data_IF_781106774633
#
_entry.id   IF_781106774633
#
_cell.length_a   1.000
_cell.length_b   1.000
_cell.length_c   1.000
_cell.angle_alpha   90.00
_cell.angle_beta   90.00
_cell.angle_gamma   90.00
#
_symmetry.space_group_name_H-M   'P 1'
#
loop_
_entity.id
_entity.type
_entity.pdbx_description
1 polymer ?
#
# COMPACT_ATOMS: atom_id res chain seq x y z
N UNK A 1 -3.32 9.30 -42.20
CA UNK A 1 -4.15 9.10 -41.48
C UNK A 1 -3.46 8.46 -40.01
N UNK A 2 -2.70 9.20 -39.14
CA UNK A 2 -1.56 8.51 -38.08
C UNK A 2 -2.42 8.16 -37.20
N UNK A 3 -2.49 6.84 -36.70
CA UNK A 3 -3.29 6.27 -35.41
C UNK A 3 -2.52 7.12 -34.55
N UNK A 4 -3.01 7.99 -33.51
CA UNK A 4 -2.15 8.26 -32.60
C UNK A 4 -2.00 6.98 -31.30
N UNK A 5 -1.20 6.65 -31.29
CA UNK A 5 -1.01 5.71 -30.02
C UNK A 5 -1.77 5.86 -28.94
N UNK A 6 -2.40 5.07 -28.37
CA UNK A 6 -3.48 5.10 -26.94
C UNK A 6 -2.23 6.01 -26.04
N UNK A 7 -2.73 7.27 -25.21
CA UNK A 7 -2.38 7.45 -24.24
C UNK A 7 -2.36 6.60 -22.88
N UNK A 8 -1.02 6.45 -22.85
CA UNK A 8 -1.15 5.31 -21.30
C UNK A 8 -1.50 6.40 -20.19
N UNK A 9 -2.54 5.83 -19.73
CA UNK A 9 -3.54 7.10 -18.57
C UNK A 9 -2.23 6.92 -17.67
N UNK A 10 -1.53 7.62 -17.12
CA UNK A 10 -0.53 7.70 -16.31
C UNK A 10 -1.14 7.10 -14.80
N UNK A 11 -0.31 6.19 -14.43
CA UNK A 11 -1.27 5.00 -13.28
C UNK A 11 -1.01 6.44 -12.38
N UNK A 12 -2.49 5.70 -11.27
CA UNK A 12 -2.40 6.21 -9.87
C UNK A 12 -1.24 6.30 -9.24
N UNK A 13 -1.17 7.41 -8.05
CA UNK A 13 -0.17 6.97 -7.44
C UNK A 13 -0.53 6.06 -6.27
N UNK A 14 0.74 5.61 -6.19
CA UNK A 14 0.21 4.25 -4.81
C UNK A 14 -0.37 3.99 -3.64
N UNK A 15 -0.07 5.44 -2.87
CA UNK A 15 -0.60 6.30 -1.51
C UNK A 15 -1.71 6.65 -1.83
N UNK A 16 -2.40 6.35 -3.16
CA UNK A 16 -4.22 6.40 -3.33
C UNK A 16 -4.61 5.63 -3.28
N UNK A 17 -4.16 4.12 -3.63
CA UNK A 17 -4.32 2.58 -3.32
C UNK A 17 -4.11 1.90 -2.06
N UNK A 18 -2.93 2.18 -1.47
CA UNK A 18 -2.25 1.87 -0.57
C UNK A 18 -2.46 2.75 0.32
N UNK A 19 -3.39 2.69 1.54
CA UNK A 19 -3.18 3.63 2.66
C UNK A 19 -2.08 3.62 3.73
N UNK A 20 -2.09 2.37 4.27
CA UNK A 20 -1.28 1.89 5.22
C UNK A 20 -0.16 0.55 4.75
N UNK A 21 0.95 0.40 4.99
CA UNK A 21 1.81 -0.79 4.51
C UNK A 21 2.11 -1.19 5.97
N UNK A 22 3.07 -2.07 5.70
CA UNK A 22 3.89 -3.12 7.28
C UNK A 22 5.64 -2.80 6.34
N UNK A 23 6.07 -2.69 7.59
CA UNK A 23 7.44 -2.08 7.56
C UNK A 23 8.23 -3.45 7.28
N UNK A 24 8.96 -3.80 6.21
CA UNK A 24 9.45 -4.66 6.07
C UNK A 24 11.86 -5.28 6.43
N UNK A 25 11.91 -3.83 5.87
CA UNK A 25 13.17 -3.17 6.56
C UNK A 25 13.67 -1.80 6.66
N UNK A 26 14.31 -1.52 7.26
CA UNK A 26 15.42 -0.16 7.61
C UNK A 26 16.19 -0.05 7.70
N UNK A 27 17.04 1.13 6.74
CA UNK A 27 18.36 1.77 6.66
C UNK A 27 18.26 2.98 6.79
N UNK A 28 19.16 3.04 7.92
CA UNK A 28 19.23 4.27 8.32
C UNK A 28 20.05 5.19 7.66
N UNK A 29 21.14 4.45 7.31
CA UNK A 29 21.98 5.27 5.75
C UNK A 29 21.62 5.32 4.44
N UNK A 30 20.57 4.87 4.08
CA UNK A 30 20.09 4.29 2.95
C UNK A 30 20.79 3.05 2.19
N UNK A 31 20.15 3.56 1.25
CA UNK A 31 20.50 1.81 0.30
C UNK A 31 22.23 1.71 -0.34
N UNK A 32 22.87 0.58 0.43
CA UNK A 32 23.91 0.30 0.83
C UNK A 32 25.19 -0.21 -0.35
N UNK A 33 23.73 -0.44 -1.72
CA UNK A 33 24.44 -1.18 -2.75
C UNK A 33 24.54 -0.15 -3.86
N UNK A 34 23.97 1.29 -3.78
CA UNK A 34 23.33 2.51 -4.34
C UNK A 34 24.81 3.30 -5.15
N UNK A 35 25.52 2.77 -6.24
CA UNK A 35 26.79 3.47 -6.42
C UNK A 35 26.55 5.03 -6.49
N UNK A 36 25.48 5.88 -6.04
CA UNK A 36 25.79 7.46 -6.35
C UNK A 36 25.65 7.87 -4.33
N UNK A 37 26.41 8.30 -3.87
CA UNK A 37 27.08 8.44 -2.90
C UNK A 37 26.07 9.43 -2.32
N UNK A 38 24.92 10.14 -3.18
CA UNK A 38 23.79 11.55 -2.50
C UNK A 38 22.53 10.41 -1.88
N UNK A 39 23.12 9.24 -2.15
CA UNK A 39 21.88 8.40 -1.96
C UNK A 39 22.20 7.38 -0.62
N UNK A 40 23.51 8.03 -0.19
CA UNK A 40 24.07 6.85 1.08
C UNK A 40 23.77 8.00 2.63
N UNK A 41 23.06 8.82 2.22
CA UNK A 41 22.59 9.52 3.57
C UNK A 41 21.46 9.86 3.59
N UNK A 42 20.59 9.33 3.31
CA UNK A 42 19.20 9.71 3.43
C UNK A 42 18.50 7.79 3.97
N UNK A 43 17.71 8.04 5.15
CA UNK A 43 16.90 6.70 5.70
C UNK A 43 15.88 6.76 4.66
N UNK A 44 15.83 5.28 4.32
CA UNK A 44 14.76 4.60 3.59
C UNK A 44 14.49 2.93 4.42
N UNK A 45 13.24 3.28 4.07
CA UNK A 45 12.42 1.92 4.44
C UNK A 45 11.68 1.29 3.09
N UNK A 46 11.53 -0.28 3.85
CA UNK A 46 11.12 -0.81 2.53
C UNK A 46 9.61 -1.42 3.26
N UNK A 47 8.72 -1.55 2.59
CA UNK A 47 7.28 -2.29 3.24
C UNK A 47 6.61 -2.68 2.12
N UNK A 48 5.01 -3.45 2.81
CA UNK A 48 4.49 -3.62 2.18
C UNK A 48 2.53 -3.29 2.00
N UNK A 49 2.18 -2.98 1.38
CA UNK A 49 1.27 -2.38 1.48
C UNK A 49 -0.32 -3.28 1.89
N UNK A 50 -0.66 -3.00 2.52
CA UNK A 50 -2.02 -3.76 3.42
C UNK A 50 -3.03 -3.98 3.06
N UNK A 51 -3.56 -3.38 1.49
CA UNK A 51 -4.55 -2.91 0.86
C UNK A 51 -4.14 -3.97 -0.54
N UNK A 52 -3.19 -3.77 -1.36
CA UNK A 52 -3.00 -4.93 -2.41
C UNK A 52 -1.90 -5.66 -2.34
N UNK A 53 -1.27 -5.63 -1.30
CA UNK A 53 0.22 -6.38 -1.14
C UNK A 53 1.60 -5.31 -2.08
N UNK A 54 1.28 -4.53 -2.39
CA UNK A 54 2.16 -3.58 -3.13
C UNK A 54 3.61 -2.99 -2.10
N UNK A 55 4.64 -4.35 -2.61
CA UNK A 55 5.88 -3.47 -2.74
C UNK A 55 6.55 -1.86 -2.94
N UNK A 56 6.96 -0.96 -1.79
CA UNK A 56 6.94 0.13 -1.67
C UNK A 56 8.72 0.36 -0.86
N UNK A 57 8.83 1.15 -1.23
CA UNK A 57 10.41 2.37 -0.66
C UNK A 57 9.80 3.51 -0.47
N UNK A 58 10.18 4.13 0.93
CA UNK A 58 9.82 5.25 1.44
C UNK A 58 10.78 6.36 2.10
N UNK A 59 10.55 7.50 2.25
CA UNK A 59 11.38 7.82 3.56
C UNK A 59 10.78 7.61 4.86
N UNK A 60 10.75 7.37 5.66
CA UNK A 60 9.93 7.34 6.92
C UNK A 60 9.78 8.89 7.81
N UNK A 61 9.16 9.44 7.69
CA UNK A 61 8.67 11.17 8.46
C UNK A 61 8.76 11.23 9.73
N UNK A 62 9.83 11.53 10.41
CA UNK A 62 10.34 11.97 12.08
C UNK A 62 10.97 10.46 12.54
N UNK A 63 9.82 9.53 12.87
CA UNK A 63 10.15 8.92 13.77
C UNK A 63 10.57 7.56 13.14
N UNK A 64 11.70 6.95 13.87
CA UNK A 64 12.41 5.58 13.44
C UNK A 64 10.89 5.11 13.37
N UNK A 65 11.55 3.52 12.39
CA UNK A 65 10.83 2.82 12.25
C UNK A 65 11.22 1.38 11.86
N UNK A 66 10.62 0.64 13.04
CA UNK A 66 11.01 -1.08 12.76
C UNK A 66 10.19 -2.06 11.94
N UNK A 67 10.91 -3.19 11.18
CA UNK A 67 10.36 -4.51 11.21
C UNK A 67 8.99 -4.76 11.50
N UNK A 68 7.75 -4.95 11.17
CA UNK A 68 6.10 -5.07 11.16
C UNK A 68 5.43 -3.77 11.64
N UNK A 69 6.43 -2.74 12.22
CA UNK A 69 6.02 -1.67 12.15
C UNK A 69 4.32 -1.33 11.16
N UNK A 70 3.57 -0.65 11.50
CA UNK A 70 2.29 -0.36 10.62
C UNK A 70 2.61 1.41 9.93
N UNK A 71 2.97 1.53 9.18
CA UNK A 71 3.18 3.09 8.91
C UNK A 71 1.63 3.33 7.73
N UNK A 72 1.71 4.60 7.73
CA UNK A 72 0.26 5.32 7.21
C UNK A 72 1.40 5.92 5.78
N UNK A 73 1.07 5.79 4.90
CA UNK A 73 1.60 6.02 3.82
C UNK A 73 1.14 7.58 3.32
N UNK A 74 2.13 8.77 3.00
CA UNK A 74 2.09 9.92 2.52
C UNK A 74 2.42 9.61 1.30
N UNK A 75 1.64 11.00 0.27
CA UNK A 75 2.17 10.69 -1.34
C UNK A 75 3.50 11.74 -1.55
N UNK A 76 4.60 11.58 -1.52
CA UNK A 76 5.86 12.43 -2.12
C UNK A 76 4.92 13.59 -3.35
N UNK A 77 4.91 14.67 -3.18
CA UNK A 77 4.82 16.11 -4.15
C UNK A 77 5.81 16.70 -4.44
N UNK A 78 6.17 17.03 -5.70
CA UNK A 78 7.35 17.82 -5.26
C UNK A 78 6.64 19.48 -6.13
N UNK A 79 6.70 20.55 -5.64
CA UNK A 79 6.15 22.28 -5.40
C UNK A 79 7.34 23.12 -5.98
N UNK A 80 7.38 23.47 -6.78
CA UNK A 80 7.62 24.78 -6.91
C UNK A 80 7.54 25.74 -6.82
N UNK A 81 8.46 26.50 -6.07
CA UNK A 81 8.11 27.94 -5.06
C UNK A 81 9.12 28.88 -5.08
N UNK A 82 8.32 30.49 -5.26
CA UNK A 82 9.34 31.39 -5.64
C UNK A 82 9.72 32.44 -4.95
N UNK A 83 11.69 32.29 -4.46
CA UNK A 83 11.62 33.20 -3.38
C UNK A 83 11.82 34.35 -4.45
N UNK A 84 11.51 35.54 -3.26
CA UNK A 84 11.36 36.94 -3.98
C UNK A 84 13.16 37.16 -3.47
N UNK A 85 13.85 37.82 -4.18
CA UNK A 85 15.15 38.31 -4.68
C UNK A 85 15.74 39.58 -4.30
N UNK A 86 14.82 40.50 -4.44
CA UNK A 86 14.44 41.70 -3.99
C UNK A 86 13.24 41.69 -3.12
N UNK A 87 13.39 42.92 -1.99
CA UNK A 87 12.31 43.49 -1.36
C UNK A 87 11.20 44.23 -2.08
N UNK A 88 11.52 44.38 -3.18
CA UNK A 88 10.45 44.83 -3.76
C UNK A 88 9.38 44.05 -4.78
N UNK A 89 9.89 42.67 -4.47
CA UNK A 89 9.17 41.50 -5.15
C UNK A 89 8.82 41.47 -6.94
N UNK A 90 9.73 42.01 -7.36
CA UNK A 90 10.58 42.25 -9.07
C UNK A 90 10.61 40.44 -9.34
N UNK A 91 11.70 40.21 -8.47
CA UNK A 91 12.63 39.10 -9.40
C UNK A 91 12.25 37.76 -8.10
N UNK A 92 12.14 37.04 -8.93
CA UNK A 92 11.98 35.51 -8.02
C UNK A 92 13.19 34.27 -8.64
N UNK A 93 13.68 33.43 -7.59
CA UNK A 93 14.55 32.38 -8.29
C UNK A 93 13.41 31.62 -7.49
N UNK A 94 12.53 30.54 -8.56
CA UNK A 94 12.29 29.13 -8.26
C UNK A 94 12.80 28.13 -7.83
N UNK A 95 12.97 27.49 -6.77
CA UNK A 95 12.97 26.43 -6.26
C UNK A 95 12.38 24.98 -5.73
N UNK A 96 12.16 24.19 -5.80
CA UNK A 96 11.71 23.10 -5.74
C UNK A 96 11.90 22.23 -4.05
N UNK A 97 10.07 21.79 -3.58
CA UNK A 97 10.39 21.12 -2.48
C UNK A 97 9.64 20.24 -2.25
N UNK A 98 10.38 19.15 -1.70
CA UNK A 98 9.15 17.98 -1.34
C UNK A 98 8.44 17.88 -0.23
N UNK A 99 7.30 17.94 -0.47
CA UNK A 99 6.09 17.84 0.27
C UNK A 99 5.62 16.33 0.39
N UNK A 100 5.35 15.64 1.56
CA UNK A 100 4.76 14.38 2.20
C UNK A 100 3.31 14.69 2.36
N UNK A 101 2.02 14.18 2.02
CA UNK A 101 0.86 14.84 1.97
C UNK A 101 -0.27 13.21 2.23
N UNK A 102 -1.32 13.80 3.20
CA UNK A 102 -2.12 12.32 3.09
C UNK A 102 -3.42 13.58 3.54
N UNK A 103 -4.61 12.80 3.17
CA UNK A 103 -5.71 13.01 2.66
C UNK A 103 -6.19 12.92 4.31
N UNK A 104 -6.88 14.09 4.29
CA UNK A 104 -8.04 14.46 5.95
C UNK A 104 -8.83 13.77 6.14
N UNK A 105 -9.85 13.78 7.05
CA UNK A 105 -11.28 13.37 6.89
C UNK A 105 -12.13 14.36 6.51
N UNK A 106 -11.81 15.51 6.56
CA UNK A 106 -12.49 17.00 6.11
C UNK A 106 -12.11 17.04 4.45
N UNK A 107 -11.56 16.30 3.92
CA UNK A 107 -11.65 16.22 2.22
C UNK A 107 -10.35 17.23 2.09
N UNK A 108 -9.66 17.66 2.88
CA UNK A 108 -8.58 18.68 2.75
C UNK A 108 -7.34 17.81 2.52
N UNK A 109 -5.91 17.94 1.96
CA UNK A 109 -5.07 17.29 1.79
C UNK A 109 -4.35 18.02 2.74
N UNK A 110 -3.59 17.31 4.01
CA UNK A 110 -2.17 17.95 4.72
C UNK A 110 -1.32 17.59 4.35
N UNK A 111 -0.22 18.60 4.08
CA UNK A 111 1.31 18.17 4.08
C UNK A 111 2.12 18.96 4.53
N UNK A 112 3.09 18.80 4.75
CA UNK A 112 4.78 19.43 5.25
C UNK A 112 5.94 18.59 4.31
N UNK A 113 7.09 19.39 4.68
CA UNK A 113 8.22 19.27 4.36
C UNK A 113 8.87 17.95 4.57
N UNK A 114 9.31 17.08 3.30
CA UNK A 114 10.03 16.00 3.72
C UNK A 114 10.89 16.22 4.83
N UNK A 115 11.96 17.12 4.00
CA UNK A 115 13.48 17.83 4.69
C UNK A 115 13.22 18.93 5.81
N UNK A 116 13.89 19.29 6.82
CA UNK A 116 14.04 20.50 7.28
C UNK A 116 14.04 21.76 6.56
N UNK A 117 13.64 23.20 6.59
CA UNK A 117 13.07 23.91 5.88
C UNK A 117 13.53 25.21 7.06
N UNK A 118 14.30 26.29 6.86
CA UNK A 118 13.97 27.48 7.40
C UNK A 118 12.99 28.06 7.50
N UNK A 119 12.94 28.81 9.05
CA UNK A 119 11.62 29.60 8.98
C UNK A 119 10.83 30.33 7.69
N UNK A 120 11.59 31.38 7.20
CA UNK A 120 11.68 31.86 6.19
C UNK A 120 11.14 31.15 4.77
N UNK A 121 11.92 30.25 4.40
CA UNK A 121 11.09 29.25 3.53
C UNK A 121 9.73 28.39 3.75
N UNK A 122 9.16 28.41 5.19
CA UNK A 122 8.15 27.36 5.44
C UNK A 122 7.32 28.55 5.51
N UNK A 123 7.40 30.00 5.66
CA UNK A 123 6.11 30.71 5.24
C UNK A 123 5.95 30.99 3.98
N UNK A 124 6.87 31.21 2.81
CA UNK A 124 6.68 30.89 1.70
C UNK A 124 6.30 29.76 1.22
N UNK A 125 6.12 28.67 1.72
CA UNK A 125 5.31 27.34 1.17
C UNK A 125 3.73 27.64 1.84
N UNK A 126 3.70 28.00 2.95
CA UNK A 126 2.45 28.23 3.57
C UNK A 126 1.97 29.36 2.66
N UNK A 127 2.18 30.68 2.76
CA UNK A 127 1.45 31.78 1.62
C UNK A 127 1.35 30.89 -0.18
N UNK A 128 2.11 29.80 -0.35
CA UNK A 128 1.92 29.63 -1.92
C UNK A 128 0.96 28.37 -2.02
N UNK A 129 0.81 27.53 -0.54
CA UNK A 129 -0.13 26.67 -0.76
C UNK A 129 -1.65 27.33 -0.05
N UNK A 130 -1.84 28.70 0.81
CA UNK A 130 -2.89 28.95 1.38
C UNK A 130 -3.56 29.74 0.20
N UNK A 131 -3.43 28.65 -0.95
CA UNK A 131 -4.59 29.56 -2.12
C UNK A 131 -6.26 29.09 -1.94
N UNK A 132 -7.15 29.95 -1.62
CA UNK A 132 -8.41 29.48 -1.25
C UNK A 132 -9.28 28.59 -1.90
N UNK A 133 -8.76 28.35 -3.31
CA UNK A 133 -9.22 27.17 -4.22
C UNK A 133 -8.29 25.86 -4.04
N UNK A 134 -7.17 25.92 -3.57
CA UNK A 134 -6.80 24.68 -2.79
C UNK A 134 -7.17 24.18 -1.77
N UNK A 135 -7.55 22.90 -2.15
CA UNK A 135 -7.73 22.14 -0.80
C UNK A 135 -6.26 21.40 0.29
N UNK A 136 -5.52 21.97 -0.21
CA UNK A 136 -3.86 21.62 0.02
C UNK A 136 -3.85 22.77 1.68
N UNK A 137 -3.37 22.15 2.75
CA UNK A 137 -3.29 22.74 4.43
C UNK A 137 -1.46 22.54 4.76
N UNK A 138 -0.80 23.65 4.74
CA UNK A 138 0.54 23.36 4.81
C UNK A 138 0.77 22.98 6.82
N UNK A 139 1.37 21.73 7.23
CA UNK A 139 1.62 21.93 8.53
C UNK A 139 3.43 22.04 8.52
N UNK A 140 3.60 22.94 9.46
CA UNK A 140 4.84 23.32 10.28
C UNK A 140 5.69 21.84 10.49
N UNK A 141 5.30 21.31 10.85
CA UNK A 141 5.48 19.74 11.83
C UNK A 141 4.76 18.61 10.99
N UNK A 142 6.38 17.81 11.10
CA UNK A 142 5.93 16.57 10.95
C UNK A 142 5.00 15.48 11.49
N UNK A 143 4.87 16.08 13.02
CA UNK A 143 4.47 15.72 13.83
C UNK A 143 2.59 15.85 14.02
N UNK A 144 2.23 17.09 13.68
CA UNK A 144 0.86 17.42 13.24
C UNK A 144 0.83 16.63 12.16
N UNK A 145 1.09 16.50 11.19
CA UNK A 145 1.06 14.88 10.26
C UNK A 145 0.48 13.58 10.77
N UNK A 146 1.54 13.15 11.51
CA UNK A 146 1.01 12.67 12.65
C UNK A 146 -0.03 12.47 13.10
N UNK A 147 -0.70 13.51 13.93
CA UNK A 147 -2.09 13.59 14.62
C UNK A 147 -3.07 13.89 13.41
N UNK A 148 -2.92 14.05 11.94
CA UNK A 148 -3.87 14.26 11.01
C UNK A 148 -4.54 12.53 10.76
N UNK A 149 -3.33 11.82 10.44
CA UNK A 149 -3.14 10.20 10.44
C UNK A 149 -3.95 9.31 11.62
N UNK A 150 -3.46 9.75 12.96
CA UNK A 150 -3.93 9.23 14.16
C UNK A 150 -5.51 9.76 14.09
N UNK A 151 -6.29 10.71 13.87
CA UNK A 151 -7.70 11.10 13.69
C UNK A 151 -8.67 10.32 12.45
N UNK A 152 -7.50 9.94 11.37
CA UNK A 152 -8.37 9.06 10.95
C UNK A 152 -8.33 7.53 11.23
N UNK A 153 -7.89 7.02 12.40
CA UNK A 153 -7.79 5.80 12.92
C UNK A 153 -6.65 5.56 12.17
N UNK A 154 -5.67 5.77 11.73
CA UNK A 154 -4.41 5.14 10.91
C UNK A 154 -2.86 5.31 11.95
N UNK A 155 -2.15 4.42 11.54
CA UNK A 155 -0.90 4.98 12.08
C UNK A 155 -0.09 6.04 12.11
N UNK A 156 0.28 6.91 13.49
CA UNK A 156 1.04 7.87 13.86
C UNK A 156 2.43 7.70 13.00
N UNK A 157 3.28 7.12 12.96
CA UNK A 157 4.33 6.44 12.04
C UNK A 157 3.96 6.66 10.29
N UNK A 158 4.82 7.78 10.09
CA UNK A 158 4.72 7.71 8.68
C UNK A 158 5.68 7.52 7.10
N UNK A 159 5.04 6.98 6.50
CA UNK A 159 6.31 6.60 5.43
C UNK A 159 5.86 7.23 3.86
N UNK A 160 6.71 8.31 3.46
CA UNK A 160 6.52 9.29 2.39
C UNK A 160 7.18 8.33 1.17
N UNK A 161 6.34 8.14 0.30
CA UNK A 161 6.51 6.98 -0.88
C UNK A 161 6.33 7.69 -2.32
N UNK A 162 7.32 7.66 -2.75
CA UNK A 162 7.47 7.74 -4.15
C UNK A 162 6.18 7.22 -5.16
N UNK A 163 5.56 7.67 -6.33
CA UNK A 163 4.50 7.60 -7.35
C UNK A 163 4.52 5.86 -7.91
N UNK A 164 5.83 5.90 -7.37
CA UNK A 164 6.12 4.16 -8.67
C UNK A 164 6.31 3.02 -7.28
N UNK A 165 5.88 1.84 -7.23
CA UNK A 165 5.98 0.90 -6.47
C UNK A 165 7.41 0.08 -6.94
N UNK A 166 7.85 -0.73 -6.27
CA UNK A 166 9.08 -1.39 -6.53
C UNK A 166 9.35 -3.24 -6.37
N UNK A 167 9.72 -3.71 -7.16
CA UNK A 167 10.17 -4.98 -7.43
C UNK A 167 10.36 -5.95 -6.56
N UNK A 168 9.89 -7.30 -6.27
CA UNK A 168 10.65 -7.87 -5.56
C UNK A 168 12.19 -8.45 -5.44
N UNK A 169 12.50 -8.09 -6.86
CA UNK A 169 14.10 -7.65 -7.03
C UNK A 169 14.58 -7.02 -6.27
N UNK A 170 14.08 -5.50 -6.15
CA UNK A 170 14.88 -4.76 -5.54
C UNK A 170 14.52 -4.32 -4.26
N UNK A 171 14.06 -5.36 -3.38
CA UNK A 171 13.86 -5.40 -1.90
C UNK A 171 14.81 -5.89 -1.30
N UNK A 172 15.36 -5.63 -0.10
CA UNK A 172 16.65 -6.10 0.31
C UNK A 172 16.81 -7.42 0.70
N UNK A 173 17.54 -7.87 1.41
CA UNK A 173 17.35 -9.24 1.58
C UNK A 173 17.07 -9.61 3.42
N UNK A 174 16.89 -8.45 3.98
CA UNK A 174 16.10 -8.57 5.57
C UNK A 174 14.71 -8.52 4.77
N UNK A 175 14.18 -7.28 3.93
CA UNK A 175 12.93 -7.35 3.22
C UNK A 175 12.29 -8.84 3.01
N UNK A 176 13.36 -9.33 2.05
CA UNK A 176 12.64 -10.80 1.70
C UNK A 176 12.68 -11.69 3.04
N UNK A 177 13.38 -11.77 3.80
CA UNK A 177 13.42 -12.60 4.79
C UNK A 177 12.14 -12.37 6.09
N UNK A 178 11.81 -10.84 6.20
CA UNK A 178 10.52 -10.32 6.70
C UNK A 178 9.49 -10.69 6.28
N UNK A 179 9.43 -10.81 4.84
CA UNK A 179 7.76 -10.68 3.65
C UNK A 179 7.31 -11.62 4.39
N UNK A 180 7.55 -13.04 4.93
CA UNK A 180 6.65 -14.11 4.95
C UNK A 180 5.58 -13.54 6.22
N UNK A 181 6.46 -12.99 7.45
CA UNK A 181 6.04 -12.69 8.74
C UNK A 181 4.95 -11.31 8.56
N UNK A 182 5.50 -10.11 7.81
CA UNK A 182 4.50 -9.26 7.49
C UNK A 182 2.80 -9.48 6.30
N UNK A 183 3.62 -10.31 5.70
CA UNK A 183 2.25 -10.92 4.76
C UNK A 183 1.39 -11.74 5.74
N UNK A 184 2.41 -12.82 6.54
CA UNK A 184 1.11 -13.39 7.84
C UNK A 184 0.35 -12.59 8.61
N UNK A 185 1.15 -11.71 8.99
CA UNK A 185 0.60 -10.38 10.20
C UNK A 185 -0.63 -9.37 9.28
N UNK A 186 -0.52 -9.07 8.11
CA UNK A 186 -1.81 -8.57 7.26
C UNK A 186 -2.91 -9.74 7.37
N UNK A 187 -2.81 -10.34 6.54
CA UNK A 187 -3.96 -11.98 6.77
C UNK A 187 -4.59 -11.93 8.30
N UNK A 188 -3.82 -12.30 9.19
CA UNK A 188 -4.48 -11.97 10.25
C UNK A 188 -5.45 -11.12 10.89
N UNK A 189 -4.66 -9.92 10.88
CA UNK A 189 -5.52 -8.59 11.33
C UNK A 189 -6.62 -8.47 10.36
N UNK A 190 -6.44 -9.13 9.14
CA UNK A 190 -7.82 -9.06 8.22
C UNK A 190 -8.61 -10.33 8.42
N UNK A 191 -8.54 -11.15 8.99
CA UNK A 191 -9.15 -12.39 8.78
C UNK A 191 -10.68 -12.33 7.98
N UNK A 192 -11.75 -11.26 8.65
CA UNK A 192 -12.74 -11.44 8.12
C UNK A 192 -12.56 -11.65 6.43
N UNK A 193 -12.09 -10.41 5.84
CA UNK A 193 -11.62 -10.43 4.16
C UNK A 193 -11.52 -12.12 4.02
N UNK A 194 -9.96 -12.32 4.28
CA UNK A 194 -9.86 -13.63 4.21
C UNK A 194 -10.41 -14.98 4.01
N UNK A 195 -11.46 -14.53 5.02
CA UNK A 195 -12.68 -15.72 5.43
C UNK A 195 -13.36 -15.34 4.10
N UNK A 196 -13.82 -14.27 3.77
CA UNK A 196 -14.73 -14.10 3.09
C UNK A 196 -14.11 -14.44 1.59
N UNK A 197 -13.05 -15.02 0.72
CA UNK A 197 -12.59 -15.72 -0.24
C UNK A 197 -12.77 -16.87 0.16
N UNK A 198 -13.16 -17.78 1.17
CA UNK A 198 -13.58 -19.13 0.82
C UNK A 198 -14.87 -19.00 0.57
N UNK A 199 -15.71 -18.27 1.25
CA UNK A 199 -17.00 -17.79 1.39
C UNK A 199 -17.81 -17.70 -0.39
N UNK A 200 -16.81 -17.02 -1.22
CA UNK A 200 -17.09 -16.26 -1.87
C UNK A 200 -16.53 -17.40 -3.45
N UNK A 201 -15.24 -17.73 -3.55
CA UNK A 201 -14.67 -17.86 -4.28
C UNK A 201 -15.22 -19.08 -5.17
N UNK A 202 -14.88 -18.72 -7.06
CA UNK A 202 -15.66 -19.11 -7.97
C UNK A 202 -15.08 -19.80 -8.65
N UNK A 203 -15.74 -21.03 -9.87
CA UNK A 203 -14.57 -21.93 -10.24
C UNK A 203 -13.90 -20.68 -11.70
N UNK A 204 -12.85 -20.76 -11.81
CA UNK A 204 -12.16 -20.19 -13.02
C UNK A 204 -12.51 -21.00 -14.62
N UNK A 205 -12.36 -22.02 -14.24
CA UNK A 205 -13.69 -22.56 -15.86
C UNK A 205 -14.49 -24.03 -15.40
N UNK A 206 -14.96 -24.62 -16.16
CA UNK A 206 -15.40 -26.03 -15.67
C UNK A 206 -14.42 -27.33 -15.14
N UNK A 207 -13.12 -26.97 -15.77
CA UNK A 207 -11.78 -27.83 -14.79
C UNK A 207 -11.28 -27.26 -13.39
N UNK A 208 -11.48 -26.46 -13.36
CA UNK A 208 -10.30 -25.30 -12.65
C UNK A 208 -11.26 -24.43 -11.09
N UNK A 209 -11.35 -25.00 -10.19
CA UNK A 209 -11.56 -24.01 -9.35
C UNK A 209 -10.27 -23.05 -8.78
N UNK A 210 -11.08 -21.56 -8.22
CA UNK A 210 -9.84 -20.85 -7.45
C UNK A 210 -9.20 -21.14 -6.56
N UNK A 211 -10.07 -22.04 -5.20
CA UNK A 211 -9.41 -22.49 -4.05
C UNK A 211 -8.49 -23.60 -4.27
N UNK A 212 -8.23 -24.34 -5.49
CA UNK A 212 -7.72 -24.86 -5.79
C UNK A 212 -5.91 -24.68 -6.18
N UNK A 213 -6.34 -23.10 -6.23
CA UNK A 213 -4.66 -22.52 -6.49
C UNK A 213 -3.99 -22.82 -5.50
N UNK A 214 -4.41 -22.72 -4.28
CA UNK A 214 -3.93 -23.16 -3.12
C UNK A 214 -3.29 -24.24 -2.51
N UNK A 215 -1.92 -23.84 -2.84
CA UNK A 215 -0.69 -25.39 -2.24
C UNK A 215 -1.54 -26.33 -1.19
N UNK A 216 -1.97 -27.22 -1.48
CA UNK A 216 -2.55 -28.62 -0.38
C UNK A 216 -4.12 -28.73 -0.87
N UNK A 217 -4.71 -27.66 -1.47
CA UNK A 217 -6.03 -27.84 -2.03
C UNK A 217 -6.38 -29.17 -3.18
N UNK A 218 -6.65 -30.38 -2.88
CA UNK A 218 -7.30 -31.12 -4.14
C UNK A 218 -8.58 -31.17 -4.43
N UNK A 219 -9.03 -31.87 -5.27
CA UNK A 219 -10.44 -31.99 -5.64
C UNK A 219 -11.26 -32.43 -4.30
N UNK A 220 -11.10 -33.11 -3.37
CA UNK A 220 -11.64 -33.73 -2.07
C UNK A 220 -12.03 -32.58 -1.53
N UNK A 221 -10.75 -32.30 -1.03
CA UNK A 221 -10.89 -31.10 -0.07
C UNK A 221 -11.58 -29.64 -0.10
N UNK A 222 -11.34 -29.26 -1.82
CA UNK A 222 -12.31 -28.50 -2.30
C UNK A 222 -13.83 -29.05 -2.12
N UNK A 223 -14.25 -30.05 -2.23
CA UNK A 223 -15.77 -30.73 -2.24
C UNK A 223 -16.08 -30.30 -0.83
N UNK A 224 -15.27 -30.82 -0.13
CA UNK A 224 -15.89 -30.53 1.30
C UNK A 224 -16.07 -28.92 1.96
N UNK A 225 -14.86 -28.30 1.51
CA UNK A 225 -14.93 -26.89 1.65
C UNK A 225 -16.33 -26.51 0.62
N UNK A 226 -16.65 -26.39 -0.25
CA UNK A 226 -17.77 -26.27 -1.20
C UNK A 226 -19.17 -26.41 -0.49
N UNK A 227 -19.27 -28.03 -0.20
CA UNK A 227 -20.55 -28.51 0.64
C UNK A 227 -20.53 -27.59 1.94
N UNK A 228 -19.79 -27.81 2.61
CA UNK A 228 -19.39 -26.75 4.16
C UNK A 228 -20.54 -25.32 4.19
N UNK A 229 -19.66 -24.54 2.92
CA UNK A 229 -20.03 -23.29 2.65
C UNK A 229 -21.16 -22.70 2.18
N UNK A 230 -21.57 -24.00 1.29
CA UNK A 230 -23.54 -23.79 1.03
C UNK A 230 -24.31 -24.53 2.08
N UNK A 231 -23.80 -25.22 3.16
CA UNK A 231 -24.77 -25.37 4.51
C UNK A 231 -24.87 -23.99 4.95
N UNK A 232 -23.52 -23.18 5.27
CA UNK A 232 -23.37 -22.25 6.16
C UNK A 232 -22.33 -21.72 6.30
N UNK A 233 -22.05 -20.75 5.64
CA UNK A 233 -20.69 -19.44 5.84
C UNK A 233 -19.82 -19.46 6.73
N UNK A 234 -18.36 -19.78 6.75
CA UNK A 234 -17.41 -19.97 7.21
C UNK A 234 -17.34 -17.99 8.05
N UNK A 235 -17.50 -18.35 9.40
CA UNK A 235 -17.16 -17.27 10.31
C UNK A 235 -15.72 -17.16 10.94
N UNK A 236 -14.68 -18.07 10.69
CA UNK A 236 -13.46 -18.15 11.59
C UNK A 236 -12.61 -18.69 10.74
N UNK A 237 -11.23 -18.88 10.98
CA UNK A 237 -10.42 -19.51 10.10
C UNK A 237 -10.38 -20.89 10.87
N UNK A 238 -10.47 -21.17 12.25
CA UNK A 238 -10.40 -22.06 12.70
C UNK A 238 -11.60 -23.40 12.10
N UNK A 239 -12.73 -23.23 11.30
CA UNK A 239 -13.61 -23.95 10.82
C UNK A 239 -12.78 -24.15 9.46
N UNK A 240 -12.61 -23.54 8.88
CA UNK A 240 -11.11 -23.90 7.77
C UNK A 240 -10.45 -24.75 8.23
N UNK A 241 -9.46 -24.78 9.09
CA UNK A 241 -8.72 -25.09 9.45
C UNK A 241 -8.63 -26.98 9.57
N UNK A 242 -10.02 -26.84 10.10
CA UNK A 242 -10.47 -28.56 10.42
C UNK A 242 -10.26 -28.79 8.79
N UNK A 243 -10.96 -28.16 7.73
CA UNK A 243 -10.87 -28.86 6.60
C UNK A 243 -9.95 -28.94 6.16
N UNK A 244 -9.08 -28.08 5.93
CA UNK A 244 -7.46 -28.05 5.08
C UNK A 244 -7.01 -28.85 6.14
N UNK A 245 -6.74 -29.14 7.51
CA UNK A 245 -5.85 -29.81 8.23
C UNK A 245 -4.79 -29.18 8.12
N UNK A 246 -4.16 -27.85 7.35
CA UNK A 246 -2.90 -26.75 7.68
C UNK A 246 -3.90 -25.49 8.16
N UNK A 247 -3.08 -24.40 8.54
CA UNK A 247 -3.45 -23.45 8.85
C UNK A 247 -3.88 -22.19 7.72
N UNK A 248 -4.95 -22.10 7.74
CA UNK A 248 -5.51 -20.99 6.23
C UNK A 248 -4.09 -20.17 6.23
N UNK A 249 -4.18 -18.97 7.19
CA UNK A 249 -2.99 -17.98 7.07
C UNK A 249 -1.90 -18.68 6.33
N UNK A 250 -1.19 -19.79 6.94
CA UNK A 250 -0.26 -20.30 5.96
C UNK A 250 0.02 -20.55 4.27
N UNK A 251 -1.38 -20.96 4.52
CA UNK A 251 -1.92 -21.30 3.05
C UNK A 251 -2.03 -19.88 2.45
N UNK A 252 -2.83 -19.31 2.29
CA UNK A 252 -3.02 -17.91 1.89
C UNK A 252 -1.77 -17.26 1.41
N UNK A 253 -0.77 -16.92 2.77
CA UNK A 253 0.68 -16.57 3.04
C UNK A 253 1.31 -16.84 1.67
N UNK A 254 1.52 -18.67 1.69
CA UNK A 254 2.18 -18.96 0.64
C UNK A 254 1.94 -18.60 -0.67
N UNK A 255 0.47 -18.62 -0.73
CA UNK A 255 0.03 -18.28 -2.21
C UNK A 255 0.15 -16.71 -2.77
N UNK A 256 0.46 -15.67 -1.74
CA UNK A 256 0.56 -14.46 -2.36
C UNK A 256 2.47 -14.05 -2.35
N UNK A 257 2.81 -14.91 -1.86
CA UNK A 257 4.24 -15.00 -1.98
C UNK A 257 4.76 -15.42 -3.09
N UNK A 258 4.17 -16.92 -3.55
CA UNK A 258 3.99 -16.91 -4.78
C UNK A 258 3.96 -16.10 -6.01
N UNK A 259 2.70 -15.37 -5.58
CA UNK A 259 2.19 -14.07 -6.66
C UNK A 259 3.44 -13.11 -6.50
N UNK A 260 3.59 -12.70 -5.55
CA UNK A 260 4.95 -11.95 -5.53
C UNK A 260 6.25 -12.24 -6.18
N UNK A 261 6.77 -13.64 -5.93
CA UNK A 261 8.26 -13.63 -6.34
C UNK A 261 7.94 -14.51 -7.81
N UNK A 262 7.10 -15.52 -7.79
CA UNK A 262 7.26 -16.83 -8.90
C UNK A 262 6.47 -16.47 -10.04
N UNK A 263 5.97 -15.78 -10.08
CA UNK A 263 4.69 -14.91 -12.07
C UNK A 263 3.98 -16.33 -11.66
N UNK A 264 3.07 -17.17 -11.23
CA UNK A 264 1.97 -17.81 -11.14
C UNK A 264 1.24 -17.79 -12.24
N UNK A 265 0.81 -18.77 -13.36
CA UNK A 265 -0.50 -18.66 -14.63
C UNK A 265 -1.58 -17.84 -14.01
N UNK A 266 -1.93 -17.37 -12.60
CA UNK A 266 -3.68 -17.53 -12.13
C UNK A 266 -2.59 -16.83 -11.02
N UNK A 267 -3.10 -15.58 -11.16
CA UNK A 267 -2.86 -14.50 -9.81
C UNK A 267 -4.36 -14.29 -8.98
N UNK A 268 -4.37 -14.23 -8.23
CA UNK A 268 -5.63 -14.04 -6.63
C UNK A 268 -5.99 -13.03 -6.22
N UNK A 269 -4.77 -12.61 -5.95
CA UNK A 269 -4.70 -11.67 -4.88
C UNK A 269 -3.80 -10.56 -5.09
N UNK A 270 -2.71 -10.27 -5.50
CA UNK A 270 -1.69 -9.30 -6.34
C UNK A 270 -2.07 -8.74 -7.65
N UNK A 271 -1.55 -8.22 -7.82
CA UNK A 271 -1.93 -7.26 -9.39
C UNK A 271 -0.76 -8.27 -10.19
N UNK A 272 -0.82 -8.55 -11.76
CA UNK A 272 0.29 -9.49 -12.01
C UNK A 272 1.43 -8.22 -12.86
N UNK A 273 2.44 -7.79 -13.25
CA UNK A 273 3.12 -6.85 -13.96
C UNK A 273 2.88 -7.03 -15.05
N UNK A 274 2.70 -8.53 -15.86
CA UNK A 274 2.54 -8.67 -16.96
C UNK A 274 0.79 -8.37 -17.21
N UNK A 275 0.15 -7.60 -18.45
CA UNK A 275 -1.23 -7.04 -18.38
C UNK A 275 -2.02 -8.40 -19.17
N UNK A 276 -0.80 -9.39 -19.86
CA UNK A 276 -1.68 -10.40 -20.34
C UNK A 276 -1.95 -11.95 -19.31
N UNK A 277 -1.41 -11.81 -18.45
CA UNK A 277 -1.36 -12.78 -17.06
C UNK A 277 -3.10 -12.99 -16.59
N UNK A 278 -3.40 -13.80 -16.26
CA UNK A 278 -4.82 -13.75 -15.55
C UNK A 278 -5.36 -13.03 -14.33
N UNK A 279 -6.23 -12.55 -13.80
CA UNK A 279 -6.07 -11.69 -12.72
C UNK A 279 -7.59 -11.63 -12.07
N UNK A 280 -7.77 -12.41 -10.96
CA UNK A 280 -8.61 -12.68 -10.61
C UNK A 280 -9.11 -11.37 -9.64
N UNK A 281 -8.67 -10.57 -9.08
CA UNK A 281 -8.41 -9.48 -7.98
C UNK A 281 -9.54 -9.91 -7.05
N UNK A 282 -9.44 -10.71 -6.39
CA UNK A 282 -10.15 -11.59 -5.11
C UNK A 282 -10.14 -10.26 -3.96
N UNK A 283 -9.20 -9.69 -4.09
CA UNK A 283 -8.75 -8.62 -2.77
C UNK A 283 -10.39 -7.39 -2.93
N UNK A 284 -10.10 -6.70 -4.64
CA UNK A 284 -11.24 -6.16 -4.70
C UNK A 284 -12.88 -6.43 -4.35
N UNK A 285 -12.79 -7.92 -4.64
CA UNK A 285 -13.83 -8.82 -4.68
C UNK A 285 -14.83 -8.93 -3.70
N UNK A 286 -13.81 -9.65 -2.83
CA UNK A 286 -13.94 -9.57 -0.97
C UNK A 286 -14.57 -8.37 -0.35
N UNK A 287 -13.75 -7.39 -0.59
CA UNK A 287 -14.27 -5.84 0.03
C UNK A 287 -15.20 -5.19 -0.34
N UNK A 288 -15.55 -5.70 -1.61
CA UNK A 288 -17.21 -5.01 -1.79
C UNK A 288 -18.02 -6.24 -1.59
N UNK A 289 -18.04 -6.99 -1.31
CA UNK A 289 -18.73 -8.19 -0.68
C UNK A 289 -18.79 -7.80 0.60
N UNK A 290 -18.01 -7.78 1.35
CA UNK A 290 -18.27 -7.68 2.78
C UNK A 290 -18.79 -6.09 3.08
N UNK A 291 -18.59 -4.90 2.33
CA UNK A 291 -19.75 -3.48 2.22
C UNK A 291 -20.63 -3.54 1.61
N UNK A 292 -20.90 -5.10 0.96
CA UNK A 292 -22.35 -4.74 0.64
C UNK A 292 -23.06 -5.56 1.84
N UNK A 293 -22.61 -6.29 2.62
CA UNK A 293 -23.47 -6.97 3.58
C UNK A 293 -23.35 -6.12 4.45
N UNK A 294 -22.72 -5.27 5.16
CA UNK A 294 -22.49 -4.49 6.25
C UNK A 294 -23.85 -3.37 6.02
N UNK A 295 -23.53 -2.37 4.79
CA UNK A 295 -24.99 -1.80 4.41
C UNK A 295 -26.32 -2.77 4.32
N UNK A 296 -26.64 -3.97 4.19
CA UNK A 296 -27.64 -4.86 4.23
C UNK A 296 -28.09 -4.89 5.14
N UNK A 297 -26.87 -5.12 6.71
CA UNK A 297 -27.36 -5.60 8.26
C UNK A 297 -27.72 -4.21 8.59
N UNK A 298 -27.76 -2.75 8.22
CA UNK A 298 -27.64 -1.43 9.12
C UNK A 298 -29.23 -1.09 8.33
N UNK A 299 -29.77 -1.59 7.18
CA UNK A 299 -31.39 -1.46 6.64
C UNK A 299 -32.16 -2.58 7.31
#
# INVERSE_FOLDING_TARGET
MGQRAPQRKESEHVAAVEIEAVILDYMETGYYMDPHPWHKEKPVAQAIGVRKFTLLDGIPLGNKVEPLDVVTLARETVKTINEPLDPTGKRFRPFDVSLACIPGADKKIYCTTVNPVSQRISDLIDISLSDPSSSLVYLRSPSDLSKVAKERGLSEKILVVPRTPISYKDISEIAKRNLQEAVRFIIKSNEKLFIEFFNIAEPINIRLHSIELLKGVGKKTLKTLLETRERKKFSSFDEIKKILKVDPIDILSDKILEEITNQPKYYLFVEPKEPNVPYLNYLDTMRRSLYQKQNKAEK
#
